data_IF_386678425926
#
_entry.id   IF_386678425926
#
_cell.length_a   1.000
_cell.length_b   1.000
_cell.length_c   1.000
_cell.angle_alpha   90.00
_cell.angle_beta   90.00
_cell.angle_gamma   90.00
#
_symmetry.space_group_name_H-M   'P 1'
#
loop_
_entity.id
_entity.type
_entity.pdbx_description
1 polymer ?
#
# COMPACT_ATOMS: atom_id res chain seq x y z
N UNK A 1 0.93 -18.79 11.16
CA UNK A 1 -0.01 -18.69 10.47
C UNK A 1 -1.30 -19.40 10.14
N UNK A 2 -1.05 -21.07 10.09
CA UNK A 2 -1.92 -21.78 9.89
C UNK A 2 -2.75 -21.91 11.19
N UNK A 3 -4.06 -21.88 11.24
CA UNK A 3 -4.92 -21.93 12.17
C UNK A 3 -4.99 -20.58 12.96
N UNK A 4 -4.55 -19.56 12.41
CA UNK A 4 -4.74 -18.42 13.27
C UNK A 4 -6.01 -17.33 12.67
N UNK A 5 -6.26 -16.11 13.56
CA UNK A 5 -7.22 -15.19 12.78
C UNK A 5 -6.17 -13.87 12.83
N UNK A 6 -6.76 -13.54 11.35
CA UNK A 6 -6.28 -12.34 11.03
C UNK A 6 -7.46 -10.72 11.53
N UNK A 7 -6.82 -9.95 11.54
CA UNK A 7 -7.88 -8.89 11.00
C UNK A 7 -7.90 -8.00 10.89
N UNK A 8 -8.61 -7.62 9.63
CA UNK A 8 -7.64 -6.12 8.68
C UNK A 8 -9.11 -5.69 8.19
N UNK A 9 -9.08 -5.12 7.62
CA UNK A 9 -10.02 -4.02 6.40
C UNK A 9 -10.46 -4.11 5.39
N UNK A 10 -11.27 -4.04 4.48
CA UNK A 10 -10.75 -4.03 2.58
C UNK A 10 -11.09 -5.36 1.95
N UNK A 11 -12.46 -5.91 2.77
CA UNK A 11 -12.98 -6.92 1.83
C UNK A 11 -13.47 -6.74 0.61
N UNK A 12 -13.07 -7.57 -0.44
CA UNK A 12 -13.33 -7.26 -1.45
C UNK A 12 -12.54 -6.29 -2.78
N UNK A 13 -11.54 -5.49 -2.08
CA UNK A 13 -10.34 -4.40 -2.50
C UNK A 13 -9.32 -4.96 -2.29
N UNK A 14 -7.99 -4.09 -2.32
CA UNK A 14 -7.01 -4.37 -2.75
C UNK A 14 -6.22 -5.25 -1.35
N UNK A 15 -6.45 -4.53 -0.37
CA UNK A 15 -5.76 -5.23 0.77
C UNK A 15 -6.16 -6.56 1.01
N UNK A 16 -7.31 -7.16 0.57
CA UNK A 16 -8.18 -8.38 0.55
C UNK A 16 -6.88 -9.04 -0.38
N UNK A 17 -7.29 -8.59 -1.70
CA UNK A 17 -6.18 -9.51 -2.69
C UNK A 17 -4.76 -9.61 -2.63
N UNK A 18 -4.05 -8.44 -1.28
CA UNK A 18 -2.46 -8.29 -1.81
C UNK A 18 -2.36 -9.63 -0.41
N UNK A 19 -3.21 -9.52 0.82
CA UNK A 19 -3.22 -10.47 1.20
C UNK A 19 -3.65 -12.04 0.92
N UNK A 20 -4.46 -12.03 0.04
CA UNK A 20 -4.75 -13.99 -0.09
C UNK A 20 -3.42 -14.28 -1.19
N UNK A 21 -2.84 -13.05 -2.33
CA UNK A 21 -1.66 -13.32 -2.52
C UNK A 21 -0.41 -13.64 -2.22
N UNK A 22 -0.02 -12.52 -1.11
CA UNK A 22 1.18 -13.28 -0.50
C UNK A 22 0.78 -14.74 0.58
N UNK A 23 -0.68 -14.65 1.12
CA UNK A 23 -0.66 -16.00 1.64
C UNK A 23 -0.62 -17.45 0.53
N UNK A 24 -1.12 -17.10 -0.53
CA UNK A 24 -1.59 -18.76 -1.40
C UNK A 24 0.05 -18.61 -1.92
N UNK A 25 1.03 -17.79 -2.63
CA UNK A 25 2.45 -17.85 -3.04
C UNK A 25 3.15 -18.57 -1.47
N UNK A 26 2.97 -18.48 -0.76
CA UNK A 26 3.40 -19.06 0.45
C UNK A 26 2.46 -20.80 0.88
N UNK A 27 1.98 -20.98 0.33
CA UNK A 27 1.29 -22.03 0.47
C UNK A 27 -0.04 -22.31 1.68
N UNK A 28 -0.46 -21.04 2.05
CA UNK A 28 -1.51 -21.06 2.84
C UNK A 28 -2.54 -20.24 2.22
N UNK A 29 -3.72 -21.27 2.19
CA UNK A 29 -4.95 -21.54 1.84
C UNK A 29 -5.59 -20.26 2.25
N UNK A 30 -6.27 -19.11 1.92
CA UNK A 30 -6.77 -18.15 3.02
C UNK A 30 -8.35 -18.33 2.93
N UNK A 31 -8.90 -19.34 2.58
CA UNK A 31 -9.89 -19.91 3.33
C UNK A 31 -10.30 -21.11 4.28
N UNK A 32 -8.99 -22.13 3.50
CA UNK A 32 -8.92 -23.42 4.63
C UNK A 32 -7.82 -22.94 5.87
N UNK A 33 -6.65 -22.79 6.06
CA UNK A 33 -5.71 -21.97 6.68
C UNK A 33 -5.71 -21.18 7.78
N UNK A 34 -6.16 -20.26 7.22
CA UNK A 34 -6.34 -19.19 8.43
C UNK A 34 -7.88 -18.53 8.12
N UNK A 35 -8.10 -17.91 9.30
CA UNK A 35 -9.61 -16.92 9.94
C UNK A 35 -9.45 -15.49 9.24
N UNK A 36 -9.97 -15.06 7.92
CA UNK A 36 -9.62 -13.53 7.93
C UNK A 36 -10.82 -13.20 8.41
N UNK A 37 -11.13 -12.07 9.47
CA UNK A 37 -12.00 -11.36 10.07
C UNK A 37 -11.97 -9.67 9.51
N UNK A 38 -12.55 -9.39 8.95
CA UNK A 38 -12.69 -7.69 7.72
C UNK A 38 -13.92 -7.00 9.16
N UNK A 39 -13.29 -6.28 8.96
CA UNK A 39 -13.50 -4.78 10.15
C UNK A 39 -14.04 -3.23 8.81
N UNK A 40 -14.85 -3.03 9.76
CA UNK A 40 -15.03 -2.08 8.82
C UNK A 40 -14.16 -0.53 8.55
N UNK A 41 -13.52 -0.20 9.50
CA UNK A 41 -12.91 0.82 9.78
C UNK A 41 -11.11 0.29 10.18
N UNK A 42 -10.05 0.98 9.87
CA UNK A 42 -8.98 0.58 10.12
C UNK A 42 -9.04 0.95 11.93
N UNK A 43 -9.69 1.42 12.22
CA UNK A 43 -9.69 2.37 13.00
C UNK A 43 -10.25 1.59 14.76
N UNK A 44 -11.09 0.99 14.16
CA UNK A 44 -11.39 -0.73 14.80
C UNK A 44 -10.77 -1.55 15.36
N UNK A 45 -9.86 -1.88 14.61
CA UNK A 45 -8.83 -3.06 14.17
C UNK A 45 -7.66 -2.58 15.10
N UNK A 46 -7.63 -1.15 15.13
CA UNK A 46 -6.21 -0.29 15.84
C UNK A 46 -7.07 -0.25 17.24
N UNK A 47 -7.83 -0.14 17.60
CA UNK A 47 -8.22 -0.18 19.07
C UNK A 47 -8.59 -1.39 19.51
N UNK A 48 -8.73 -2.59 19.04
CA UNK A 48 -9.16 -3.89 19.53
C UNK A 48 -6.93 -4.64 19.14
N UNK A 49 -6.22 -3.99 18.81
CA UNK A 49 -4.88 -4.24 19.30
C UNK A 49 -4.25 -3.61 20.33
N UNK A 50 -5.08 -2.12 20.54
CA UNK A 50 -4.25 -1.52 21.86
C UNK A 50 -4.78 -2.13 22.98
N UNK A 51 -6.23 -2.83 23.19
CA UNK A 51 -6.56 -3.00 24.67
C UNK A 51 -6.54 -4.65 24.31
N UNK A 52 -6.26 -5.71 23.60
CA UNK A 52 -6.13 -7.17 23.28
C UNK A 52 -4.74 -7.43 23.58
N UNK A 53 -4.27 -9.29 23.99
CA UNK A 53 -3.31 -9.81 23.69
C UNK A 53 -3.63 -11.23 22.60
N UNK A 54 -2.76 -11.79 22.34
CA UNK A 54 -2.61 -12.74 20.87
C UNK A 54 -3.52 -12.21 19.76
N UNK A 55 -3.37 -10.78 19.38
CA UNK A 55 -4.23 -10.28 18.08
C UNK A 55 -3.25 -10.28 17.22
N UNK A 56 -3.65 -11.20 16.11
CA UNK A 56 -2.52 -10.71 14.39
C UNK A 56 -3.54 -9.77 13.75
N UNK A 57 -3.13 -8.74 12.75
CA UNK A 57 -3.55 -7.64 12.32
C UNK A 57 -2.81 -7.47 11.41
N UNK A 58 -3.73 -7.07 10.19
CA UNK A 58 -2.79 -6.40 8.98
C UNK A 58 -3.27 -4.66 9.17
N UNK A 59 -2.64 -3.39 8.94
CA UNK A 59 -2.86 -2.47 9.14
C UNK A 59 -1.89 -1.43 8.17
N UNK A 60 -3.09 -0.39 7.26
CA UNK A 60 -2.06 0.85 7.06
C UNK A 60 -1.57 1.41 7.85
N UNK A 61 -0.13 2.30 7.11
CA UNK A 61 0.28 3.47 7.90
C UNK A 61 -1.01 4.34 7.76
N UNK A 62 -1.30 5.15 8.96
CA UNK A 62 -0.42 5.40 10.42
C UNK A 62 -0.98 4.95 11.25
N UNK A 63 -1.56 4.06 10.92
CA UNK A 63 -2.52 3.60 12.29
C UNK A 63 -1.72 2.11 12.82
N UNK A 64 -0.87 1.93 12.38
CA UNK A 64 0.50 0.51 13.17
C UNK A 64 0.94 1.40 13.72
N UNK A 65 1.47 2.39 13.80
CA UNK A 65 2.36 3.63 14.27
C UNK A 65 1.64 4.16 15.54
N UNK A 66 -0.09 4.61 15.06
CA UNK A 66 -0.48 5.05 16.28
C UNK A 66 -0.94 3.74 17.05
N UNK A 67 -1.08 2.89 16.56
CA UNK A 67 -1.13 1.77 17.80
C UNK A 67 -0.27 1.38 18.74
N UNK A 68 0.74 1.61 18.11
CA UNK A 68 2.41 1.04 18.64
C UNK A 68 2.81 1.90 19.90
N UNK A 69 2.51 3.39 19.30
CA UNK A 69 2.56 4.81 20.19
C UNK A 69 1.40 4.64 21.78
N UNK A 70 0.46 3.66 21.64
CA UNK A 70 -0.39 3.29 22.44
C UNK A 70 -0.10 2.12 23.20
N UNK A 71 0.46 1.37 22.68
CA UNK A 71 0.53 -0.13 23.27
C UNK A 71 1.69 -0.83 22.55
N UNK A 72 2.62 -0.41 23.80
CA UNK A 72 3.84 -1.12 23.50
C UNK A 72 4.33 -2.43 23.25
N UNK A 73 3.18 -3.60 23.44
CA UNK A 73 3.56 -5.03 23.18
C UNK A 73 3.08 -5.43 21.43
N UNK A 74 2.84 -3.94 21.32
CA UNK A 74 2.08 -4.22 19.53
C UNK A 74 3.79 -3.77 18.67
N UNK A 75 4.28 -4.76 18.18
CA UNK A 75 5.28 -4.53 17.04
C UNK A 75 4.66 -4.86 15.39
N UNK A 76 5.33 -4.43 14.56
CA UNK A 76 5.17 -5.06 13.31
C UNK A 76 6.02 -6.43 13.05
N UNK A 77 5.48 -7.25 12.67
CA UNK A 77 6.11 -8.61 12.31
C UNK A 77 6.46 -8.85 11.05
N UNK A 78 5.57 -8.37 10.31
CA UNK A 78 6.18 -8.17 8.52
C UNK A 78 5.60 -7.34 7.38
N UNK A 79 6.42 -6.91 6.93
CA UNK A 79 5.65 -5.69 6.05
C UNK A 79 5.26 -6.55 4.37
N UNK A 80 3.78 -5.96 4.56
CA UNK A 80 2.93 -7.18 3.01
C UNK A 80 3.53 -7.11 1.72
N UNK A 81 4.38 -5.26 1.63
CA UNK A 81 5.17 -5.18 0.44
C UNK A 81 6.51 -5.96 0.40
N UNK A 82 7.45 -5.88 1.40
CA UNK A 82 8.41 -7.12 1.24
C UNK A 82 8.22 -8.34 1.12
N UNK A 83 7.34 -8.76 1.83
CA UNK A 83 6.49 -10.24 1.71
C UNK A 83 6.13 -10.54 0.55
N UNK A 84 5.35 -9.35 -0.27
CA UNK A 84 4.78 -9.49 -1.78
C UNK A 84 6.09 -9.81 -2.80
N UNK A 85 7.39 -8.50 -2.63
CA UNK A 85 8.22 -8.59 -3.63
C UNK A 85 9.01 -10.26 -3.48
N UNK A 86 9.29 -11.05 -2.36
CA UNK A 86 10.12 -12.09 -1.77
C UNK A 86 9.04 -13.15 -2.79
N UNK A 87 7.72 -13.28 -3.17
CA UNK A 87 7.39 -14.19 -3.58
C UNK A 87 6.57 -13.81 -5.06
N UNK A 88 7.04 -12.56 -5.43
CA UNK A 88 6.70 -12.44 -7.20
C UNK A 88 8.08 -12.49 -7.60
N UNK A 89 7.67 -13.41 -8.88
CA UNK A 89 8.78 -13.76 -10.17
C UNK A 89 8.87 -12.89 -11.09
N UNK A 90 7.24 -12.17 -11.38
CA UNK A 90 7.55 -11.17 -11.87
C UNK A 90 7.83 -9.91 -12.18
N UNK A 91 8.54 -9.27 -11.10
CA UNK A 91 9.22 -7.84 -10.57
C UNK A 91 8.14 -7.04 -10.02
N UNK A 92 7.04 -7.83 -9.63
CA UNK A 92 5.66 -6.75 -8.84
C UNK A 92 6.19 -6.47 -7.61
N UNK A 93 5.38 -5.46 -7.18
CA UNK A 93 5.05 -4.87 -5.81
C UNK A 93 3.45 -4.35 -5.82
N UNK A 94 3.50 -4.01 -4.63
CA UNK A 94 2.23 -3.67 -4.12
C UNK A 94 2.25 -2.22 -4.20
N UNK A 95 1.03 -1.88 -5.77
CA UNK A 95 0.68 -0.60 -6.01
C UNK A 95 -0.28 0.03 -5.44
N UNK A 96 -0.17 0.64 -5.17
CA UNK A 96 -1.70 1.83 -4.00
C UNK A 96 -1.70 3.27 -4.11
N UNK A 97 -1.03 3.59 -5.39
CA UNK A 97 -0.73 4.63 -6.10
C UNK A 97 -0.83 5.10 -7.09
N UNK A 98 -1.62 6.31 -7.51
CA UNK A 98 -1.22 6.23 -9.12
C UNK A 98 -1.26 7.91 -9.46
N UNK A 99 -0.49 8.25 -10.53
CA UNK A 99 -0.63 9.60 -10.97
C UNK A 99 -1.44 9.11 -12.44
N UNK A 100 -2.21 9.82 -12.37
CA UNK A 100 -3.81 9.52 -13.42
C UNK A 100 -3.35 11.14 -14.63
N UNK A 101 -3.26 11.08 -15.70
CA UNK A 101 -3.22 12.38 -16.70
C UNK A 101 -4.25 11.92 -17.74
N UNK A 102 -4.59 12.73 -18.54
CA UNK A 102 -5.49 12.62 -19.37
C UNK A 102 -4.36 12.45 -20.56
N UNK A 103 -4.48 11.60 -21.74
CA UNK A 103 -3.86 11.72 -22.41
C UNK A 103 -3.35 12.91 -23.33
N UNK A 104 -4.46 13.34 -23.59
CA UNK A 104 -4.41 14.83 -24.78
C UNK A 104 -4.07 15.89 -23.79
N UNK A 105 -3.95 15.83 -22.29
CA UNK A 105 -3.19 17.24 -21.95
C UNK A 105 -1.80 17.08 -22.10
N UNK A 106 -1.61 15.79 -21.60
CA UNK A 106 0.00 15.41 -21.63
C UNK A 106 0.52 15.73 -22.81
N UNK A 107 0.03 15.72 -23.95
CA UNK A 107 0.56 15.77 -25.39
C UNK A 107 0.11 17.31 -25.78
N UNK A 108 -1.29 18.06 -25.17
CA UNK A 108 -0.97 19.54 -25.74
C UNK A 108 0.10 20.50 -25.02
N UNK A 109 0.11 19.82 -23.34
CA UNK A 109 1.33 20.45 -22.68
C UNK A 109 2.32 19.81 -22.23
N UNK A 110 2.54 19.24 -22.70
CA UNK A 110 3.98 18.62 -22.84
C UNK A 110 4.90 19.41 -21.15
N UNK A 111 5.47 20.49 -21.63
CA UNK A 111 6.27 21.51 -21.07
C UNK A 111 5.97 21.39 -19.19
N UNK A 112 4.49 21.70 -19.40
CA UNK A 112 4.28 21.67 -18.09
C UNK A 112 3.21 20.51 -17.37
N UNK A 113 3.27 19.09 -18.05
CA UNK A 113 3.66 17.77 -17.63
C UNK A 113 5.04 17.51 -17.03
N UNK A 114 5.81 17.94 -17.75
CA UNK A 114 7.07 17.29 -17.74
C UNK A 114 7.99 18.33 -16.04
N UNK A 115 6.91 19.80 -15.63
CA UNK A 115 7.40 20.64 -14.66
C UNK A 115 6.30 19.59 -13.39
N UNK A 116 5.15 19.98 -14.05
CA UNK A 116 4.79 18.97 -12.57
C UNK A 116 5.08 17.68 -12.28
N UNK A 117 5.98 16.52 -12.98
CA UNK A 117 6.31 15.22 -12.85
C UNK A 117 7.93 15.69 -12.09
N UNK A 118 8.72 17.01 -12.46
CA UNK A 118 10.07 17.25 -11.68
C UNK A 118 9.27 17.44 -10.59
N UNK A 119 9.13 18.58 -10.36
CA UNK A 119 8.22 19.08 -9.15
C UNK A 119 7.37 17.77 -8.15
N UNK A 120 6.91 17.00 -8.26
CA UNK A 120 6.26 15.95 -7.83
C UNK A 120 7.55 14.71 -7.67
N UNK A 121 8.57 14.41 -8.15
CA UNK A 121 9.69 14.16 -7.84
C UNK A 121 10.72 14.59 -6.52
N UNK A 122 10.48 15.68 -6.54
CA UNK A 122 10.86 16.61 -5.92
C UNK A 122 10.53 16.87 -4.80
N UNK A 123 9.16 16.62 -4.51
CA UNK A 123 8.45 16.36 -3.11
C UNK A 123 8.51 14.89 -2.56
N UNK A 124 8.21 14.11 -3.32
CA UNK A 124 8.63 12.49 -3.60
C UNK A 124 9.87 12.59 -2.18
N UNK A 125 11.11 12.79 -3.27
CA UNK A 125 12.66 12.93 -2.56
C UNK A 125 12.95 13.07 -1.46
N UNK A 126 11.63 14.73 -1.04
CA UNK A 126 12.21 15.49 0.44
C UNK A 126 11.26 14.62 1.11
N UNK A 127 10.50 13.93 1.50
CA UNK A 127 10.42 12.58 2.32
C UNK A 127 11.01 11.92 2.73
N UNK A 128 11.83 11.82 2.07
CA UNK A 128 13.31 10.44 1.96
C UNK A 128 14.33 11.39 2.76
N UNK A 129 14.55 12.45 2.06
CA UNK A 129 15.79 13.22 2.47
C UNK A 129 15.58 13.86 3.46
N UNK A 130 14.23 14.13 4.21
CA UNK A 130 13.95 15.38 5.23
C UNK A 130 12.13 15.11 5.91
N UNK A 131 12.75 13.65 6.19
CA UNK A 131 11.19 12.97 7.19
C UNK A 131 10.94 13.96 8.23
N UNK A 132 11.61 14.55 8.73
CA UNK A 132 11.64 15.32 10.02
C UNK A 132 10.63 16.30 9.25
N UNK A 133 11.16 17.34 8.61
CA UNK A 133 9.88 18.00 8.13
C UNK A 133 8.99 18.10 7.28
N UNK A 134 9.00 16.61 6.81
CA UNK A 134 7.67 15.95 6.20
C UNK A 134 6.73 15.83 7.39
N UNK A 135 7.03 15.43 8.47
CA UNK A 135 6.06 15.06 9.53
C UNK A 135 5.92 16.06 10.08
N UNK A 136 6.61 17.19 10.10
CA UNK A 136 6.42 18.70 10.43
C UNK A 136 5.12 19.27 9.76
N UNK A 137 5.44 19.28 8.46
CA UNK A 137 4.61 19.59 7.28
C UNK A 137 3.20 18.71 7.97
N UNK A 138 2.99 17.40 7.55
CA UNK A 138 2.22 16.41 8.00
C UNK A 138 1.31 17.05 9.21
N UNK A 139 1.77 17.03 10.44
CA UNK A 139 1.19 18.30 11.19
C UNK A 139 1.12 19.25 11.73
N UNK A 140 1.10 19.99 10.93
CA UNK A 140 0.91 21.51 10.76
C UNK A 140 -0.53 21.49 9.68
N UNK A 141 -0.71 20.77 8.72
CA UNK A 141 -1.89 20.17 7.79
C UNK A 141 -2.97 19.72 8.79
N UNK A 142 -2.58 18.95 9.94
CA UNK A 142 -3.59 18.93 10.41
C UNK A 142 -4.44 17.06 9.75
N UNK A 143 -3.52 16.82 9.19
CA UNK A 143 -3.41 15.09 9.12
C UNK A 143 -3.61 14.07 10.10
N UNK A 144 -2.40 13.85 10.47
CA UNK A 144 -2.16 12.83 12.01
C UNK A 144 -1.04 13.59 12.63
N UNK A 145 -1.03 13.69 13.86
CA UNK A 145 0.05 14.46 14.57
C UNK A 145 1.30 13.76 14.34
N UNK A 146 1.60 14.83 14.23
CA UNK A 146 3.87 14.94 13.69
C UNK A 146 4.30 13.75 14.51
N UNK A 147 4.18 13.57 15.64
CA UNK A 147 4.82 11.81 16.50
C UNK A 147 4.51 11.02 15.26
N UNK A 148 3.43 11.05 15.10
CA UNK A 148 2.87 9.74 14.38
C UNK A 148 3.38 9.64 13.50
N UNK A 149 3.44 10.94 13.01
CA UNK A 149 4.20 10.95 10.79
C UNK A 149 5.46 9.94 11.00
N UNK A 150 6.20 10.70 11.90
CA UNK A 150 7.38 10.94 12.26
C UNK A 150 7.95 9.39 12.28
N UNK A 151 6.51 8.58 12.92
CA UNK A 151 6.61 6.94 13.70
C UNK A 151 6.68 6.47 12.12
N UNK A 152 5.46 6.89 10.92
CA UNK A 152 4.91 5.72 10.26
C UNK A 152 5.48 6.03 9.21
N UNK A 153 6.22 7.30 8.47
CA UNK A 153 6.53 7.47 7.38
C UNK A 153 7.58 6.73 6.90
N UNK A 154 8.85 5.73 7.45
CA UNK A 154 9.90 5.00 7.53
C UNK A 154 8.83 3.75 6.57
N UNK A 155 7.58 3.91 7.26
CA UNK A 155 7.41 2.50 6.82
C UNK A 155 5.94 2.75 5.13
N UNK A 156 5.90 3.94 5.01
CA UNK A 156 5.18 4.33 4.16
C UNK A 156 5.45 4.23 2.46
N UNK A 157 6.49 3.53 2.02
CA UNK A 157 7.48 3.41 1.13
C UNK A 157 7.08 4.42 -0.12
N UNK A 158 7.13 5.86 0.33
CA UNK A 158 6.80 7.05 -0.39
C UNK A 158 7.98 6.58 -1.53
N UNK A 159 7.32 6.50 -2.80
CA UNK A 159 8.20 6.51 -3.78
C UNK A 159 7.41 7.00 -5.27
N UNK A 160 8.62 7.39 -6.57
CA UNK A 160 8.29 7.56 -7.79
C UNK A 160 8.82 6.54 -8.44
N UNK A 161 8.00 5.87 -8.88
CA UNK A 161 7.81 4.83 -10.54
C UNK A 161 7.90 5.53 -11.66
N UNK A 162 8.68 5.39 -12.18
CA UNK A 162 8.61 5.74 -13.70
C UNK A 162 8.72 4.53 -15.00
N UNK A 163 8.33 4.86 -16.36
CA UNK A 163 8.81 4.22 -17.30
C UNK A 163 8.71 3.07 -17.30
N UNK A 164 9.26 1.89 -17.53
CA UNK A 164 8.96 0.67 -17.89
C UNK A 164 9.26 -0.01 -16.65
N UNK A 165 10.12 0.51 -15.32
CA UNK A 165 9.98 0.16 -13.87
C UNK A 165 8.59 -0.12 -13.57
N UNK A 166 7.83 1.43 -13.38
CA UNK A 166 6.55 1.52 -13.14
C UNK A 166 5.27 0.33 -13.49
N UNK A 167 5.85 0.46 -15.31
CA UNK A 167 5.37 -0.23 -15.89
C UNK A 167 5.19 -2.38 -15.34
N UNK A 168 6.24 -2.63 -15.42
CA UNK A 168 6.37 -3.76 -14.87
C UNK A 168 6.10 -4.12 -13.60
N UNK A 169 6.01 -3.55 -12.67
CA UNK A 169 5.49 -3.21 -11.11
C UNK A 169 3.82 -3.27 -11.12
N UNK A 170 3.21 -2.28 -11.94
CA UNK A 170 1.99 -2.33 -12.15
C UNK A 170 1.06 -3.38 -13.05
N UNK A 171 1.86 -4.06 -13.83
CA UNK A 171 1.16 -5.36 -15.19
C UNK A 171 1.28 -6.27 -13.70
N UNK A 172 2.34 -6.83 -12.97
CA UNK A 172 2.11 -7.94 -12.56
C UNK A 172 1.27 -7.66 -11.42
N UNK A 173 0.97 -6.60 -11.07
CA UNK A 173 0.32 -6.92 -9.37
C UNK A 173 -1.30 -6.58 -9.86
N UNK A 174 -1.85 -5.73 -11.03
CA UNK A 174 -2.89 -5.54 -11.79
C UNK A 174 -3.10 -7.68 -12.50
N UNK A 175 -2.09 -7.99 -12.64
CA UNK A 175 -2.46 -9.50 -13.06
C UNK A 175 -2.91 -10.11 -11.84
N UNK A 176 -2.23 -10.31 -10.90
CA UNK A 176 -2.33 -10.97 -9.51
C UNK A 176 -3.75 -10.70 -8.73
N UNK A 177 -4.32 -9.39 -9.16
CA UNK A 177 -5.90 -8.74 -8.86
C UNK A 177 -6.54 -9.64 -9.89
N UNK A 178 -6.54 -9.35 -10.99
CA UNK A 178 -7.45 -9.88 -12.03
C UNK A 178 -7.74 -11.32 -12.19
N UNK A 179 -6.47 -12.29 -11.66
CA UNK A 179 -6.42 -14.01 -11.33
C UNK A 179 -7.20 -14.38 -10.32
N UNK A 180 -7.55 -13.22 -9.39
CA UNK A 180 -8.38 -13.17 -8.43
C UNK A 180 -9.87 -12.94 -8.29
N UNK A 181 -9.97 -11.51 -9.03
CA UNK A 181 -11.25 -10.96 -9.24
C UNK A 181 -11.29 -10.20 -10.41
N UNK A 182 -11.70 -10.60 -11.64
CA UNK A 182 -11.36 -9.41 -12.65
C UNK A 182 -11.79 -8.47 -12.55
N UNK A 183 -13.28 -8.63 -12.10
CA UNK A 183 -13.96 -6.61 -11.64
C UNK A 183 -12.45 -6.10 -10.91
N UNK A 184 -12.02 -6.44 -10.55
CA UNK A 184 -11.28 -5.88 -9.30
C UNK A 184 -9.86 -5.00 -10.32
N UNK A 185 -10.01 -4.82 -11.83
CA UNK A 185 -9.55 -4.33 -12.41
C UNK A 185 -10.40 -4.12 -13.20
N UNK A 186 -11.55 -3.66 -13.78
CA UNK A 186 -12.53 -3.36 -14.54
C UNK A 186 -12.41 -4.67 -15.60
N UNK A 187 -12.62 -5.53 -15.30
CA UNK A 187 -13.02 -6.98 -16.17
C UNK A 187 -11.82 -7.55 -17.42
N UNK A 188 -10.59 -6.54 -17.41
CA UNK A 188 -9.90 -6.61 -18.05
C UNK A 188 -8.48 -5.89 -18.00
N UNK A 189 -7.37 -6.70 -18.00
CA UNK A 189 -6.41 -5.80 -18.21
C UNK A 189 -6.15 -4.95 -18.70
N UNK A 190 -5.55 -3.48 -18.53
CA UNK A 190 -4.96 -2.60 -18.99
C UNK A 190 -4.20 -2.64 -20.18
N UNK A 191 -4.31 -1.81 -21.43
CA UNK A 191 -3.37 -1.89 -22.97
C UNK A 191 -2.16 -1.17 -22.96
N UNK A 192 -1.78 -1.36 -23.71
CA UNK A 192 -0.99 -0.10 -23.84
C UNK A 192 -0.81 1.15 -23.93
N UNK A 193 -1.90 1.71 -23.95
CA UNK A 193 -2.47 3.46 -24.06
C UNK A 193 -2.51 3.24 -22.66
N UNK A 194 -2.66 2.74 -21.77
CA UNK A 194 -2.87 2.74 -20.16
C UNK A 194 -1.62 3.23 -19.58
N UNK A 195 -0.57 3.41 -20.35
CA UNK A 195 0.79 3.94 -19.51
C UNK A 195 1.40 5.02 -20.54
N UNK A 196 1.15 6.44 -20.11
CA UNK A 196 1.94 6.98 -20.55
C UNK A 196 3.86 6.78 -20.91
N UNK A 197 4.01 7.10 -22.35
CA UNK A 197 5.38 6.61 -23.14
C UNK A 197 6.41 7.90 -22.92
#
# INVERSE_FOLDING_TARGET
MRGKTIYTTGKGTTPEFALNYVLSKNGIDPVKDVTIEYKSESTEVAAMLAGGDDIIAMLPQPYVATVMAKNDKVHICLDLTEEWEKVAEDGSTIVTGVVCVRKAFAEENPDAFAEFMEDYKASVDKVATDPDGAAALIGSYDIVPEPIAKAALPYCNITLLTGDEMTTKADGYLAALFEQNPASVGGKLPDEGFYLK
#
